data_IF_153321416259
#
_entry.id   IF_153321416259
#
_cell.length_a   1.000
_cell.length_b   1.000
_cell.length_c   1.000
_cell.angle_alpha   90.00
_cell.angle_beta   90.00
_cell.angle_gamma   90.00
#
_symmetry.space_group_name_H-M   'P 1'
#
loop_
_entity.id
_entity.type
_entity.pdbx_description
1 polymer ?
#
# COMPACT_ATOMS: atom_id res chain seq x y z
N UNK A 1 17.33 3.25 23.97
CA UNK A 1 16.08 2.96 23.65
C UNK A 1 16.31 2.33 21.98
N UNK A 2 16.05 1.14 21.82
CA UNK A 2 16.47 0.40 20.61
C UNK A 2 14.98 1.34 19.72
N UNK A 3 15.15 2.37 18.68
CA UNK A 3 14.19 3.28 17.83
C UNK A 3 13.61 1.61 17.14
N UNK A 4 12.08 1.39 17.34
CA UNK A 4 11.28 0.62 17.00
C UNK A 4 11.05 0.51 15.85
N UNK A 5 11.28 0.52 14.30
CA UNK A 5 10.54 0.86 13.40
C UNK A 5 9.78 -0.33 12.35
N UNK A 6 8.76 0.44 11.52
CA UNK A 6 8.17 -0.64 10.91
C UNK A 6 9.15 -1.15 9.22
N UNK A 7 9.49 -1.87 8.91
CA UNK A 7 9.85 -2.58 7.28
C UNK A 7 8.40 -2.83 6.26
N UNK A 8 9.07 -2.19 5.01
CA UNK A 8 7.81 -2.37 4.32
C UNK A 8 8.02 -3.02 2.74
N UNK A 9 6.79 -4.24 2.79
CA UNK A 9 7.29 -4.58 1.79
C UNK A 9 6.78 -4.99 0.87
N UNK A 10 6.48 -5.48 -0.48
CA UNK A 10 5.25 -5.45 -1.34
C UNK A 10 5.17 -6.52 -1.61
N UNK A 11 3.57 -6.77 -1.87
CA UNK A 11 3.45 -8.50 -2.37
C UNK A 11 3.81 -8.35 -4.03
N UNK A 12 3.64 -9.61 -4.61
CA UNK A 12 3.95 -9.54 -6.62
C UNK A 12 2.53 -8.62 -7.10
N UNK A 13 1.42 -8.57 -6.77
CA UNK A 13 0.81 -7.49 -6.89
C UNK A 13 0.60 -6.29 -6.99
N UNK A 14 1.28 -5.87 -6.04
CA UNK A 14 1.68 -4.81 -5.61
C UNK A 14 3.12 -4.06 -6.33
N UNK A 15 4.05 -5.07 -6.01
CA UNK A 15 5.28 -4.80 -7.72
C UNK A 15 4.43 -4.71 -8.83
N UNK A 16 3.25 -5.58 -9.76
CA UNK A 16 2.97 -5.71 -10.66
C UNK A 16 2.00 -3.60 -10.61
N UNK A 17 1.60 -3.74 -9.90
CA UNK A 17 0.57 -2.56 -9.90
C UNK A 17 2.19 -1.00 -10.05
N UNK A 18 2.86 -1.41 -9.25
CA UNK A 18 4.06 0.11 -9.30
C UNK A 18 4.62 -0.30 -10.73
N UNK A 19 5.12 -0.99 -11.25
CA UNK A 19 5.67 -1.53 -12.56
C UNK A 19 4.64 -0.83 -13.49
N UNK A 20 3.08 -1.29 -13.65
CA UNK A 20 2.20 -0.97 -14.56
C UNK A 20 2.14 0.81 -14.65
N UNK A 21 2.32 1.48 -13.46
CA UNK A 21 2.07 2.96 -13.03
C UNK A 21 3.35 3.72 -13.15
N UNK A 22 4.44 3.05 -13.38
CA UNK A 22 5.57 3.53 -13.94
C UNK A 22 5.50 3.50 -15.74
N UNK A 23 5.10 2.43 -16.18
CA UNK A 23 5.07 2.65 -17.16
C UNK A 23 3.82 3.98 -18.00
N UNK A 24 2.83 4.14 -17.25
CA UNK A 24 1.82 4.67 -17.64
C UNK A 24 1.82 6.23 -17.30
N UNK A 25 2.74 6.38 -15.68
CA UNK A 25 2.94 7.63 -15.48
C UNK A 25 4.32 7.94 -14.39
N UNK A 26 5.24 7.87 -14.89
CA UNK A 26 6.95 7.58 -13.79
C UNK A 26 6.86 9.06 -12.92
N UNK A 27 5.85 10.17 -13.15
CA UNK A 27 6.33 11.21 -12.00
C UNK A 27 4.89 10.46 -10.94
N UNK A 28 3.88 10.29 -11.04
CA UNK A 28 3.28 9.48 -9.77
C UNK A 28 4.08 8.51 -9.18
N UNK A 29 3.96 7.38 -10.09
CA UNK A 29 4.90 6.50 -9.16
C UNK A 29 6.00 7.17 -8.33
N UNK A 30 6.88 7.86 -8.59
CA UNK A 30 8.03 8.38 -7.81
C UNK A 30 7.42 9.14 -7.05
N UNK A 31 6.13 9.91 -6.79
CA UNK A 31 5.75 10.42 -5.71
C UNK A 31 4.86 9.33 -4.41
N UNK A 32 4.70 8.39 -5.29
CA UNK A 32 3.82 7.47 -4.43
C UNK A 32 5.19 6.55 -3.59
N UNK A 33 6.23 6.39 -4.39
CA UNK A 33 7.91 5.67 -3.68
C UNK A 33 8.07 6.56 -2.61
N UNK A 34 8.22 8.09 -2.97
CA UNK A 34 8.69 8.97 -2.15
C UNK A 34 7.89 9.13 -0.87
N UNK A 35 6.63 8.92 -0.94
CA UNK A 35 5.37 8.89 0.20
C UNK A 35 5.34 7.65 1.24
N UNK A 36 5.59 6.91 0.26
CA UNK A 36 6.03 5.48 1.04
C UNK A 36 7.14 5.56 2.16
N UNK A 37 8.13 6.12 1.38
CA UNK A 37 9.77 6.28 2.03
C UNK A 37 9.43 7.45 3.04
N UNK A 38 8.40 8.47 3.06
CA UNK A 38 8.46 9.22 4.36
C UNK A 38 7.66 8.94 5.29
N UNK A 39 6.69 8.26 5.14
CA UNK A 39 5.44 8.30 5.99
C UNK A 39 5.72 6.89 6.35
N UNK A 40 6.48 5.46 5.80
CA UNK A 40 5.86 3.94 6.23
C UNK A 40 7.09 3.45 6.84
N UNK A 41 7.80 4.08 5.78
CA UNK A 41 9.78 3.23 5.97
C UNK A 41 9.90 3.73 7.48
N UNK A 42 10.57 2.74 8.77
CA UNK A 42 11.15 3.39 9.74
C UNK A 42 10.22 4.60 10.50
N UNK A 43 8.96 3.72 10.20
CA UNK A 43 7.39 4.67 10.87
C UNK A 43 7.75 4.25 12.26
N UNK A 44 7.58 4.53 13.77
CA UNK A 44 7.01 3.65 14.76
C UNK A 44 5.42 3.96 14.91
N UNK A 45 4.64 4.57 14.23
CA UNK A 45 3.16 4.57 13.67
C UNK A 45 2.60 4.55 12.67
N UNK A 46 2.82 3.17 11.72
CA UNK A 46 2.25 3.29 10.61
C UNK A 46 0.79 3.40 10.50
N UNK A 47 -0.04 3.42 11.54
CA UNK A 47 -1.37 3.28 11.21
C UNK A 47 -2.11 4.85 11.62
N UNK A 48 -1.13 5.98 11.96
CA UNK A 48 -1.33 7.32 12.32
C UNK A 48 -1.59 8.20 10.50
N UNK A 49 -1.09 7.38 9.56
CA UNK A 49 -1.62 7.94 8.29
C UNK A 49 -2.31 6.98 7.76
N UNK A 50 -2.63 5.77 7.82
CA UNK A 50 -3.93 4.86 7.98
C UNK A 50 -4.92 4.92 7.96
N UNK A 51 -5.77 4.63 7.53
CA UNK A 51 -7.25 3.96 7.62
C UNK A 51 -7.69 2.78 7.47
N UNK A 52 -7.85 1.79 9.37
CA UNK A 52 -8.29 0.37 9.10
C UNK A 52 -9.37 0.20 8.43
N UNK A 53 -9.51 -0.70 7.65
CA UNK A 53 -10.89 -1.18 6.67
C UNK A 53 -11.82 -2.31 7.69
N UNK A 54 -12.65 -2.27 7.36
CA UNK A 54 -14.23 -2.49 7.97
C UNK A 54 -14.72 -3.78 7.36
N UNK A 55 -15.25 -4.79 7.95
CA UNK A 55 -16.28 -5.70 7.06
C UNK A 55 -15.11 -7.17 6.82
N UNK A 56 -15.37 -7.50 5.66
CA UNK A 56 -14.50 -8.92 4.89
C UNK A 56 -12.79 -8.03 5.14
N UNK A 57 -12.07 -6.67 5.33
CA UNK A 57 -11.25 -6.67 4.47
C UNK A 57 -10.20 -5.92 6.30
N UNK A 58 -11.14 -6.92 7.26
CA UNK A 58 -10.47 -6.52 8.51
C UNK A 58 -9.32 -6.62 8.44
N UNK A 59 -8.88 -5.90 9.66
CA UNK A 59 -7.24 -6.37 9.31
C UNK A 59 -6.14 -5.62 8.59
N UNK A 60 -6.81 -4.73 7.52
CA UNK A 60 -5.84 -4.26 6.24
C UNK A 60 -6.43 -3.08 6.80
N UNK A 61 -5.18 -2.11 6.14
CA UNK A 61 -5.18 -0.37 6.46
C UNK A 61 -4.97 -0.11 4.83
N UNK A 62 -5.71 0.90 4.70
CA UNK A 62 -5.91 2.16 3.68
C UNK A 62 -5.02 3.49 4.05
N UNK A 63 -4.05 3.46 2.93
CA UNK A 63 -3.37 5.09 3.07
C UNK A 63 -3.92 5.74 1.76
N UNK A 64 -4.26 7.19 1.88
CA UNK A 64 -4.55 8.12 0.90
C UNK A 64 -3.32 9.09 -0.03
N UNK A 65 -2.73 9.10 -0.98
CA UNK A 65 -2.14 9.47 -1.53
C UNK A 65 -2.79 10.32 -2.95
N UNK A 66 -2.85 11.63 -2.62
CA UNK A 66 -3.88 12.24 -3.82
C UNK A 66 -4.88 11.34 -4.12
N UNK A 67 -5.23 11.18 -5.25
CA UNK A 67 -6.15 10.20 -6.11
C UNK A 67 -5.50 8.96 -5.95
N UNK A 68 -4.64 8.19 -5.60
CA UNK A 68 -4.44 6.79 -5.07
C UNK A 68 -4.47 6.30 -3.93
N UNK A 69 -4.61 5.01 -3.78
CA UNK A 69 -4.57 4.41 -2.40
C UNK A 69 -4.05 3.39 -2.54
N UNK A 70 -3.03 2.84 -1.61
CA UNK A 70 -1.97 2.04 -0.85
C UNK A 70 -3.63 0.94 0.09
N UNK A 71 -3.24 -0.46 -0.24
CA UNK A 71 -3.83 -1.27 0.90
C UNK A 71 -2.44 -1.91 1.16
N UNK A 72 -2.56 -2.24 2.90
CA UNK A 72 -1.17 -2.79 3.25
C UNK A 72 -2.08 -3.89 4.65
N UNK A 73 -1.32 -4.59 4.70
CA UNK A 73 -1.15 -5.75 6.18
C UNK A 73 -0.32 -5.05 7.15
N UNK A 74 -0.46 -4.81 8.18
CA UNK A 74 0.25 -5.18 9.64
C UNK A 74 0.58 -5.82 10.31
N UNK A 75 1.84 -6.49 10.47
CA UNK A 75 2.20 -8.02 11.11
C UNK A 75 3.37 -7.56 11.37
N UNK A 76 3.42 -8.18 12.86
CA UNK A 76 4.72 -8.08 13.75
C UNK A 76 5.78 -7.09 13.29
N UNK A 77 5.95 -6.24 12.87
CA UNK A 77 6.54 -4.80 12.56
C UNK A 77 6.97 -4.72 10.86
N UNK A 78 6.07 -5.62 10.05
CA UNK A 78 6.27 -5.75 8.53
C UNK A 78 4.57 -4.97 8.01
N UNK A 79 5.04 -3.59 7.34
CA UNK A 79 4.18 -3.12 6.40
C UNK A 79 4.11 -4.24 5.26
N UNK A 80 3.08 -4.96 5.26
CA UNK A 80 2.81 -5.92 3.50
C UNK A 80 2.24 -5.18 2.75
N UNK A 81 2.62 -4.23 2.09
CA UNK A 81 1.80 -3.43 0.36
C UNK A 81 1.32 -4.90 0.03
N UNK A 82 -0.29 -4.48 -0.09
CA UNK A 82 -1.03 -6.17 -1.13
C UNK A 82 -1.13 -5.27 -2.31
N UNK A 83 -1.63 -4.07 -2.66
CA UNK A 83 -2.25 -3.48 -3.69
C UNK A 83 -2.27 -1.79 -3.77
N UNK A 84 -1.69 -1.59 -5.05
CA UNK A 84 -2.05 0.14 -4.89
C UNK A 84 -2.72 0.60 -6.45
N UNK A 85 -3.98 1.31 -5.56
CA UNK A 85 -5.44 1.33 -6.52
C UNK A 85 -5.68 2.85 -6.66
N UNK A 86 -6.11 3.05 -8.38
CA UNK A 86 -6.29 4.33 -8.31
C UNK A 86 -7.92 4.46 -8.04
N UNK A 87 -7.91 6.13 -7.28
CA UNK A 87 -9.89 6.46 -6.82
C UNK A 87 -10.69 6.58 -7.18
N UNK A 88 -10.67 6.16 -9.05
CA UNK A 88 -11.69 6.98 -9.80
C UNK A 88 -13.02 5.58 -9.67
N UNK A 89 -13.89 6.09 -9.44
CA UNK A 89 -15.07 5.20 -9.33
C UNK A 89 -15.23 4.67 -10.71
N UNK A 90 -14.71 4.98 -11.74
CA UNK A 90 -15.07 3.84 -13.09
C UNK A 90 -14.20 2.92 -13.61
N UNK A 91 -12.96 2.87 -12.94
CA UNK A 91 -12.07 2.11 -13.11
C UNK A 91 -12.05 0.45 -11.97
N UNK A 92 -12.62 1.03 -10.41
CA UNK A 92 -12.17 0.17 -9.49
C UNK A 92 -12.94 -1.37 -9.92
N UNK A 93 -13.81 -1.08 -10.74
CA UNK A 93 -15.25 -2.50 -11.27
C UNK A 93 -14.51 -3.43 -12.31
N UNK A 94 -13.10 -3.11 -12.89
CA UNK A 94 -12.91 -3.64 -14.40
C UNK A 94 -11.81 -4.60 -14.03
N UNK A 95 -11.26 -4.76 -12.73
CA UNK A 95 -10.73 -6.04 -12.12
C UNK A 95 -10.68 -6.18 -10.76
N UNK A 96 -11.42 -6.73 -10.22
CA UNK A 96 -11.78 -7.80 -9.02
C UNK A 96 -9.90 -7.90 -8.87
N UNK A 97 -9.70 -6.94 -7.79
CA UNK A 97 -8.17 -7.60 -7.26
C UNK A 97 -8.50 -8.14 -6.02
N UNK A 98 -7.89 -9.21 -6.01
CA UNK A 98 -8.42 -9.84 -4.63
C UNK A 98 -6.86 -9.25 -3.92
N UNK A 99 -7.07 -8.95 -2.22
CA UNK A 99 -6.18 -8.49 -1.29
C UNK A 99 -5.55 -10.08 -0.58
N UNK A 100 -5.96 -10.86 -1.48
CA UNK A 100 -5.57 -12.31 -0.59
C UNK A 100 -4.30 -12.92 -0.99
N UNK A 101 -3.24 -12.18 -2.03
CA UNK A 101 -1.98 -12.60 -1.93
C UNK A 101 -1.25 -12.55 -1.40
N UNK A 102 -0.94 -13.40 -0.64
CA UNK A 102 -0.05 -12.92 0.74
C UNK A 102 1.27 -14.02 0.24
N UNK A 103 1.57 -14.06 -1.17
CA UNK A 103 2.82 -14.58 -1.30
C UNK A 103 3.75 -13.49 -1.80
N UNK A 104 4.47 -13.22 -0.05
CA UNK A 104 5.81 -12.12 0.18
C UNK A 104 7.00 -12.94 -1.15
N UNK A 105 7.62 -12.49 -1.68
CA UNK A 105 8.73 -12.32 -2.81
C UNK A 105 10.48 -12.48 -1.51
#
# INVERSE_FOLDING_TARGET
MEKRSYEVKFTESAEKDLKKLIKSNKAIAKLIKKWISDNLIDTQNPKQRGKALTGNLKGLWRYRIGSYRIVAEIKDKVLLILIIEISDRKETYKNKKTYKDSKIK
#
